data_IF_764561534393
#
_entry.id   IF_764561534393
#
_cell.length_a   1.000
_cell.length_b   1.000
_cell.length_c   1.000
_cell.angle_alpha   90.00
_cell.angle_beta   90.00
_cell.angle_gamma   90.00
#
_symmetry.space_group_name_H-M   'P 1'
#
loop_
_entity.id
_entity.type
_entity.pdbx_description
1 polymer ?
#
# COMPACT_ATOMS: atom_id res chain seq x y z
N UNK A 1 22.54 -15.94 -7.74
CA UNK A 1 21.23 -16.82 -8.38
C UNK A 1 20.12 -15.73 -8.57
N UNK A 2 19.54 -15.66 -9.39
CA UNK A 2 18.35 -15.03 -9.47
C UNK A 2 17.08 -15.36 -10.08
N UNK A 3 15.97 -15.52 -9.26
CA UNK A 3 14.64 -15.59 -9.52
C UNK A 3 13.33 -14.79 -9.68
N UNK A 4 12.98 -15.05 -10.92
CA UNK A 4 11.85 -14.10 -10.73
C UNK A 4 10.66 -15.01 -11.37
N UNK A 5 9.75 -14.94 -10.60
CA UNK A 5 8.39 -14.89 -10.82
C UNK A 5 7.09 -13.86 -11.19
N UNK A 6 6.32 -14.40 -12.37
CA UNK A 6 5.43 -13.91 -12.58
C UNK A 6 3.92 -14.71 -13.16
N UNK A 7 3.07 -14.20 -13.51
CA UNK A 7 1.35 -14.98 -13.93
C UNK A 7 1.66 -15.61 -15.00
N UNK A 8 2.11 -14.80 -16.15
CA UNK A 8 2.02 -15.47 -17.22
C UNK A 8 3.63 -14.88 -17.79
N UNK A 9 3.94 -15.54 -19.10
CA UNK A 9 5.12 -14.38 -19.77
C UNK A 9 5.06 -13.38 -20.20
N UNK A 10 3.80 -13.01 -20.80
CA UNK A 10 3.26 -11.49 -21.21
C UNK A 10 3.33 -10.18 -19.88
N UNK A 11 3.68 -11.01 -18.67
CA UNK A 11 3.67 -10.09 -17.53
C UNK A 11 5.76 -10.28 -17.41
N UNK A 12 6.68 -10.67 -18.18
CA UNK A 12 7.83 -10.54 -17.39
C UNK A 12 8.43 -9.54 -18.09
N UNK A 13 8.93 -8.87 -17.19
CA UNK A 13 9.88 -7.92 -17.62
C UNK A 13 11.47 -7.82 -17.56
N UNK A 14 12.44 -7.00 -18.13
CA UNK A 14 13.72 -7.16 -17.76
C UNK A 14 14.35 -8.11 -17.52
N UNK A 15 13.95 -9.29 -18.54
CA UNK A 15 14.70 -10.76 -18.54
C UNK A 15 16.23 -10.64 -19.30
N UNK A 16 16.52 -10.01 -20.14
CA UNK A 16 17.74 -10.08 -20.67
C UNK A 16 19.05 -9.16 -19.84
N UNK A 17 18.27 -7.82 -19.37
CA UNK A 17 18.94 -7.41 -18.24
C UNK A 17 19.51 -7.97 -17.47
N UNK A 18 18.65 -8.90 -16.93
CA UNK A 18 18.50 -9.42 -15.66
C UNK A 18 19.34 -10.58 -15.79
N UNK A 19 19.50 -11.26 -16.73
CA UNK A 19 20.21 -12.85 -16.84
C UNK A 19 21.62 -11.87 -17.62
N UNK A 20 21.73 -10.95 -17.85
CA UNK A 20 23.57 -9.96 -18.08
C UNK A 20 24.21 -10.20 -17.14
N UNK A 21 23.49 -9.44 -15.84
CA UNK A 21 23.86 -9.35 -14.38
C UNK A 21 24.08 -10.19 -13.48
N UNK A 22 23.35 -10.95 -14.02
CA UNK A 22 23.09 -13.09 -12.90
C UNK A 22 24.42 -13.43 -13.19
N UNK A 23 24.59 -14.63 -12.33
CA UNK A 23 25.56 -15.91 -12.38
C UNK A 23 24.28 -16.97 -13.12
N UNK A 24 23.42 -16.79 -12.27
CA UNK A 24 22.76 -18.10 -12.75
C UNK A 24 21.01 -17.08 -12.54
N UNK A 25 20.21 -17.82 -13.68
CA UNK A 25 19.09 -17.02 -13.77
C UNK A 25 17.82 -17.68 -14.04
N UNK A 26 17.10 -17.83 -12.98
CA UNK A 26 15.57 -18.94 -12.77
C UNK A 26 14.39 -18.09 -13.42
N UNK A 27 13.21 -18.72 -13.79
CA UNK A 27 12.08 -17.78 -14.23
C UNK A 27 10.82 -19.10 -14.37
N UNK A 28 9.88 -18.73 -13.11
CA UNK A 28 8.99 -19.45 -13.27
C UNK A 28 7.63 -18.56 -13.49
N UNK A 29 6.46 -19.41 -14.20
CA UNK A 29 5.33 -18.87 -13.75
C UNK A 29 4.03 -19.46 -13.55
N UNK A 30 3.17 -19.11 -13.34
CA UNK A 30 1.87 -19.54 -12.64
C UNK A 30 1.34 -20.51 -13.46
N UNK A 31 1.21 -19.76 -14.40
CA UNK A 31 0.04 -20.73 -15.34
C UNK A 31 1.16 -21.92 -16.47
N UNK A 32 2.56 -21.33 -16.72
CA UNK A 32 3.58 -22.21 -16.86
C UNK A 32 3.40 -22.10 -18.59
N UNK A 33 2.92 -21.00 -18.50
CA UNK A 33 3.46 -20.22 -20.36
C UNK A 33 5.18 -20.29 -20.22
N UNK A 34 5.54 -19.98 -19.78
CA UNK A 34 7.49 -19.78 -19.57
C UNK A 34 8.20 -20.25 -17.93
N UNK A 35 9.15 -20.65 -18.65
CA UNK A 35 10.05 -20.80 -17.57
C UNK A 35 9.22 -22.37 -17.12
N UNK A 36 9.58 -22.49 -15.52
CA UNK A 36 9.28 -23.50 -14.32
C UNK A 36 8.05 -23.06 -14.19
N UNK A 37 6.56 -24.09 -14.33
CA UNK A 37 5.60 -23.67 -13.89
C UNK A 37 5.55 -23.94 -12.28
N UNK A 38 4.87 -22.95 -11.86
CA UNK A 38 5.08 -22.98 -9.95
C UNK A 38 5.39 -21.66 -9.65
N UNK A 39 5.75 -21.50 -8.67
CA UNK A 39 5.95 -20.56 -7.25
C UNK A 39 7.41 -20.20 -7.57
N UNK A 40 8.33 -19.00 -6.75
CA UNK A 40 9.71 -18.78 -6.57
C UNK A 40 9.70 -19.72 -5.65
N UNK A 41 9.06 -19.98 -4.64
CA UNK A 41 9.33 -20.71 -3.47
C UNK A 41 9.73 -22.49 -4.04
N UNK A 42 8.63 -22.55 -4.85
CA UNK A 42 9.06 -23.81 -5.16
C UNK A 42 10.30 -24.24 -6.49
N UNK A 43 11.02 -23.10 -6.84
CA UNK A 43 12.64 -22.69 -7.56
C UNK A 43 13.31 -22.91 -6.39
N UNK A 44 13.39 -21.83 -5.10
CA UNK A 44 14.45 -21.92 -3.73
C UNK A 44 14.29 -23.85 -3.55
N UNK A 45 13.12 -24.65 -3.58
CA UNK A 45 12.77 -25.55 -2.95
C UNK A 45 14.08 -26.64 -4.01
N UNK A 46 13.72 -26.37 -5.13
CA UNK A 46 14.43 -27.13 -6.47
C UNK A 46 16.13 -27.12 -6.00
N UNK A 47 16.40 -25.65 -6.11
CA UNK A 47 17.33 -25.17 -6.19
C UNK A 47 18.59 -25.87 -4.63
N UNK A 48 17.53 -26.18 -3.78
CA UNK A 48 17.96 -26.38 -2.54
C UNK A 48 18.37 -28.30 -2.57
N UNK A 49 17.19 -28.25 -3.10
CA UNK A 49 17.62 -30.05 -3.23
C UNK A 49 18.65 -30.57 -4.32
N UNK A 50 19.42 -29.98 -5.10
CA UNK A 50 20.57 -29.74 -5.90
C UNK A 50 21.73 -29.53 -5.46
N UNK A 51 21.73 -29.24 -3.85
CA UNK A 51 22.68 -28.76 -2.97
C UNK A 51 23.42 -27.69 -3.14
N UNK A 52 22.41 -26.77 -3.80
CA UNK A 52 22.73 -25.31 -3.57
C UNK A 52 23.23 -24.77 -2.41
N UNK A 53 23.61 -23.86 -2.01
CA UNK A 53 23.89 -23.30 -0.09
C UNK A 53 23.80 -21.76 -0.77
N UNK A 54 23.14 -20.90 -0.12
CA UNK A 54 22.75 -19.59 -0.06
C UNK A 54 23.00 -19.11 1.40
N UNK A 55 23.73 -18.27 1.69
CA UNK A 55 24.58 -17.35 3.06
C UNK A 55 22.98 -16.31 3.19
N UNK A 56 22.49 -15.86 1.67
CA UNK A 56 21.89 -14.65 2.36
C UNK A 56 20.38 -14.45 1.43
N UNK A 57 19.51 -14.17 0.68
CA UNK A 57 18.94 -13.50 0.08
C UNK A 57 17.61 -12.13 0.26
N UNK A 58 17.84 -11.65 -0.65
CA UNK A 58 17.09 -10.24 -1.02
C UNK A 58 15.86 -10.88 -1.88
N UNK A 59 14.45 -10.47 -1.19
CA UNK A 59 12.89 -10.76 -1.19
C UNK A 59 12.15 -9.54 -1.78
N UNK A 60 12.07 -9.72 -2.77
CA UNK A 60 11.40 -8.51 -3.66
C UNK A 60 9.86 -8.48 -3.97
N UNK A 61 8.96 -8.53 -4.05
CA UNK A 61 7.78 -8.47 -4.69
C UNK A 61 6.35 -8.15 -3.84
N UNK A 62 5.33 -9.09 -4.32
CA UNK A 62 4.05 -9.11 -3.32
C UNK A 62 4.06 -9.51 -1.98
N UNK A 63 3.67 -8.72 -1.08
CA UNK A 63 3.71 -8.91 0.85
C UNK A 63 3.40 -10.56 0.71
N UNK A 64 2.19 -11.53 0.38
CA UNK A 64 2.15 -12.58 0.64
C UNK A 64 3.59 -13.31 -0.18
N UNK A 65 4.09 -13.01 -0.75
CA UNK A 65 5.13 -13.67 -1.81
C UNK A 65 6.29 -13.59 -1.05
N UNK A 66 6.76 -12.46 -0.45
CA UNK A 66 7.64 -12.32 0.58
C UNK A 66 7.45 -13.18 2.11
N UNK A 67 6.34 -13.02 2.41
CA UNK A 67 6.32 -13.94 3.50
C UNK A 67 6.33 -15.66 3.31
N UNK A 68 5.79 -16.11 2.18
CA UNK A 68 6.26 -17.40 2.02
C UNK A 68 7.51 -17.72 1.87
N UNK A 69 8.75 -16.84 0.87
CA UNK A 69 9.59 -17.14 0.85
C UNK A 69 10.59 -17.01 1.50
N UNK A 70 10.44 -16.05 2.64
CA UNK A 70 10.91 -15.39 3.98
C UNK A 70 11.29 -16.52 4.66
N UNK A 71 9.69 -17.24 4.87
CA UNK A 71 9.42 -18.50 5.49
C UNK A 71 10.47 -19.12 5.51
N UNK A 72 10.13 -19.76 3.92
CA UNK A 72 11.27 -20.78 3.32
C UNK A 72 12.70 -20.76 3.76
N UNK A 73 13.14 -19.66 3.47
CA UNK A 73 14.75 -19.06 3.83
C UNK A 73 14.83 -19.51 5.11
N UNK A 74 13.84 -19.13 6.56
CA UNK A 74 14.27 -19.35 7.61
C UNK A 74 14.19 -20.77 8.09
N UNK A 75 13.59 -21.57 7.37
CA UNK A 75 13.39 -23.30 7.28
C UNK A 75 14.97 -23.67 6.82
N UNK A 76 15.36 -23.49 5.89
CA UNK A 76 17.18 -23.70 5.64
C UNK A 76 17.73 -22.88 5.75
N UNK A 77 17.72 -21.79 6.99
CA UNK A 77 18.67 -21.12 7.90
C UNK A 77 19.43 -20.27 6.71
N UNK A 78 18.68 -19.86 6.01
CA UNK A 78 19.27 -18.38 5.02
C UNK A 78 18.74 -17.64 5.68
N UNK A 79 19.66 -16.48 5.95
CA UNK A 79 18.73 -15.31 6.37
C UNK A 79 18.21 -14.65 4.84
N UNK A 80 17.51 -13.59 5.21
CA UNK A 80 16.55 -12.74 4.26
C UNK A 80 16.59 -11.42 4.55
N UNK A 81 16.73 -10.54 3.81
CA UNK A 81 15.95 -8.77 3.91
C UNK A 81 14.89 -9.03 2.75
N UNK A 82 13.76 -8.54 3.11
CA UNK A 82 12.60 -8.36 2.53
C UNK A 82 12.78 -6.96 2.24
N UNK A 83 12.54 -6.11 1.03
CA UNK A 83 11.59 -4.62 0.60
C UNK A 83 10.85 -4.80 0.43
N UNK A 84 9.64 -3.90 1.80
CA UNK A 84 8.63 -3.63 1.91
C UNK A 84 7.92 -3.39 1.05
N UNK A 85 6.72 -3.11 0.75
CA UNK A 85 6.17 -1.99 -0.39
C UNK A 85 4.94 -1.95 0.24
N UNK A 86 4.51 -1.29 1.74
CA UNK A 86 3.05 -0.76 1.79
C UNK A 86 3.12 0.36 1.12
N UNK A 87 1.50 0.91 1.64
CA UNK A 87 1.41 1.89 1.05
C UNK A 87 1.77 3.45 1.54
N UNK A 88 2.53 4.22 0.75
CA UNK A 88 3.43 5.26 1.08
C UNK A 88 2.82 6.70 0.63
N UNK A 89 2.49 7.60 1.68
CA UNK A 89 1.93 8.93 1.07
C UNK A 89 3.06 10.21 0.93
N UNK A 90 3.26 10.32 1.92
CA UNK A 90 4.05 11.73 2.13
C UNK A 90 5.92 11.24 2.13
N UNK A 91 6.33 9.92 2.74
CA UNK A 91 7.22 9.60 2.81
C UNK A 91 8.49 10.29 4.03
N UNK A 92 7.82 10.98 4.76
CA UNK A 92 8.49 11.80 5.66
C UNK A 92 8.41 10.69 7.20
N UNK A 93 7.73 9.60 7.08
CA UNK A 93 7.31 9.16 8.59
C UNK A 93 6.27 9.50 9.40
N UNK A 94 5.48 10.94 9.24
CA UNK A 94 4.83 11.53 9.51
C UNK A 94 3.10 11.33 9.45
N UNK A 95 2.82 10.59 8.37
CA UNK A 95 1.70 10.49 8.21
C UNK A 95 1.18 8.81 8.66
N UNK A 96 2.06 8.04 8.90
CA UNK A 96 2.16 6.86 9.41
C UNK A 96 1.21 5.67 8.29
N UNK A 97 1.04 5.31 6.95
CA UNK A 97 0.70 5.24 6.13
C UNK A 97 1.53 4.34 6.08
N UNK A 98 2.97 4.02 5.83
CA UNK A 98 3.96 3.40 5.80
C UNK A 98 3.92 2.16 6.90
N UNK A 99 3.32 2.81 7.85
CA UNK A 99 3.19 1.45 9.63
C UNK A 99 3.58 -0.01 9.09
N UNK A 100 4.84 -0.44 9.71
CA UNK A 100 5.17 -1.86 9.85
C UNK A 100 5.90 -2.01 11.20
N UNK A 101 5.18 -3.52 11.51
CA UNK A 101 5.76 -4.12 12.91
C UNK A 101 6.80 -4.82 12.19
N UNK A 102 8.37 -4.34 13.12
CA UNK A 102 9.33 -5.39 12.77
C UNK A 102 9.52 -5.56 14.47
N UNK A 103 10.33 -6.59 14.46
CA UNK A 103 10.71 -8.00 16.14
C UNK A 103 9.87 -6.68 16.85
N UNK A 104 8.47 -6.77 16.77
CA UNK A 104 7.46 -6.46 18.30
C UNK A 104 7.25 -4.41 17.93
N UNK A 105 8.18 -4.00 17.29
CA UNK A 105 8.43 -2.47 17.14
C UNK A 105 7.84 -1.96 15.79
N UNK A 106 6.56 -0.78 15.92
CA UNK A 106 6.38 -0.20 15.07
C UNK A 106 7.62 0.70 14.37
N UNK A 107 7.56 0.52 13.03
CA UNK A 107 8.41 1.29 11.92
C UNK A 107 7.90 1.83 10.92
N UNK A 108 8.38 2.81 10.16
CA UNK A 108 8.11 3.50 9.21
C UNK A 108 8.72 3.15 8.17
N UNK A 109 7.79 2.51 7.11
CA UNK A 109 8.97 2.05 5.71
C UNK A 109 9.66 2.90 5.14
N UNK A 110 9.23 4.54 4.85
CA UNK A 110 8.97 5.23 4.18
C UNK A 110 10.66 5.89 4.91
N UNK A 111 10.80 5.12 6.26
CA UNK A 111 12.15 6.37 6.73
C UNK A 111 13.13 5.19 7.34
N UNK A 112 12.41 4.38 8.25
CA UNK A 112 13.40 3.35 8.74
C UNK A 112 13.61 1.69 7.42
N UNK A 113 12.95 1.92 6.45
CA UNK A 113 13.01 1.00 5.64
C UNK A 113 13.62 1.43 4.72
N UNK A 114 13.33 0.95 3.14
CA UNK A 114 12.08 -0.30 3.15
C UNK A 114 12.82 -1.53 3.53
N UNK A 115 13.75 -1.98 3.31
CA UNK A 115 14.56 -3.04 3.78
C UNK A 115 14.80 -3.54 5.20
N UNK A 116 14.22 -4.76 5.40
CA UNK A 116 13.66 -5.34 6.78
C UNK A 116 13.96 -6.65 6.62
N UNK A 117 14.92 -6.95 8.11
CA UNK A 117 15.25 -8.89 8.18
C UNK A 117 13.84 -9.25 8.11
N UNK A 118 13.43 -10.29 7.31
CA UNK A 118 12.22 -10.90 6.65
C UNK A 118 12.07 -11.96 7.76
N UNK A 119 12.36 -12.24 9.11
CA UNK A 119 11.93 -13.22 10.19
C UNK A 119 11.37 -11.87 10.81
N UNK A 120 12.23 -11.03 11.34
CA UNK A 120 10.98 -10.00 12.22
C UNK A 120 10.10 -9.28 11.53
N UNK A 121 9.59 -9.25 10.52
CA UNK A 121 8.50 -8.93 9.85
C UNK A 121 7.13 -9.41 10.22
N UNK A 122 6.26 -9.20 10.63
CA UNK A 122 4.79 -9.16 11.24
C UNK A 122 3.90 -8.69 9.38
N UNK A 123 4.21 -9.84 8.64
CA UNK A 123 3.39 -9.82 7.70
C UNK A 123 1.71 -9.88 7.30
N UNK A 124 1.11 -10.93 8.73
CA UNK A 124 0.10 -10.77 8.57
C UNK A 124 -0.96 -9.06 8.92
N UNK A 125 -0.12 -8.44 9.88
CA UNK A 125 -0.65 -6.64 10.42
C UNK A 125 -0.05 -6.55 8.36
N UNK A 126 0.80 -6.37 7.85
CA UNK A 126 1.15 -5.62 6.78
C UNK A 126 0.42 -5.68 5.80
N UNK A 127 -0.28 -7.49 5.69
CA UNK A 127 -1.09 -7.64 4.37
C UNK A 127 -2.32 -6.95 4.96
N UNK A 128 -3.00 -6.65 5.72
CA UNK A 128 -4.21 -6.17 6.73
C UNK A 128 -3.91 -4.86 5.81
N UNK A 129 -3.12 -4.14 6.37
CA UNK A 129 -2.70 -2.42 6.14
C UNK A 129 -3.18 -2.87 4.58
N UNK A 130 -2.10 -3.18 3.47
CA UNK A 130 -2.64 -2.99 2.10
C UNK A 130 -4.09 -3.09 2.05
N UNK A 131 -4.90 -3.27 2.23
CA UNK A 131 -6.19 -3.74 2.05
C UNK A 131 -7.29 -2.83 2.90
N UNK A 132 -6.78 -1.18 3.25
CA UNK A 132 -7.23 -0.56 4.44
C UNK A 132 -7.77 0.50 3.42
N UNK A 133 -7.43 1.11 2.38
CA UNK A 133 -7.76 1.43 1.34
C UNK A 133 -8.83 0.92 0.19
N UNK A 134 -8.76 -0.16 0.08
CA UNK A 134 -9.15 -0.93 -1.36
C UNK A 134 -10.66 -0.97 -1.89
N UNK A 135 -11.22 -0.74 -0.74
CA UNK A 135 -13.28 -0.30 -1.04
C UNK A 135 -12.95 1.21 -1.67
N UNK A 136 -12.23 2.36 -0.76
CA UNK A 136 -12.36 3.78 -1.63
C UNK A 136 -11.54 3.29 -2.83
N UNK A 137 -10.73 2.79 -3.18
CA UNK A 137 -10.08 2.42 -4.29
C UNK A 137 -10.48 2.14 -5.63
N UNK A 138 -11.71 1.24 -5.50
CA UNK A 138 -12.45 -0.17 -5.62
C UNK A 138 -13.83 1.21 -6.46
N UNK A 139 -13.64 2.23 -5.94
CA UNK A 139 -15.02 2.98 -5.65
C UNK A 139 -14.90 3.81 -7.41
N UNK A 140 -13.45 4.32 -6.95
CA UNK A 140 -12.64 5.35 -7.76
C UNK A 140 -12.61 4.85 -8.90
N UNK A 141 -11.87 3.42 -9.40
CA UNK A 141 -11.97 2.63 -10.71
C UNK A 141 -13.17 2.93 -10.72
N UNK A 142 -14.25 2.23 -10.44
CA UNK A 142 -15.27 2.46 -11.20
C UNK A 142 -16.08 3.87 -11.51
N UNK A 143 -15.20 5.00 -10.75
CA UNK A 143 -15.96 5.87 -11.40
C UNK A 143 -15.37 6.51 -12.46
N UNK A 144 -13.99 6.55 -12.85
CA UNK A 144 -13.01 6.56 -14.11
C UNK A 144 -13.34 5.48 -14.97
N UNK A 145 -13.86 3.97 -14.87
CA UNK A 145 -14.60 3.46 -15.85
C UNK A 145 -15.87 3.64 -16.37
N UNK A 146 -16.30 4.51 -15.57
CA UNK A 146 -17.77 4.48 -16.30
C UNK A 146 -17.95 6.17 -16.61
N UNK A 147 -16.56 7.08 -16.94
CA UNK A 147 -16.52 7.98 -16.99
C UNK A 147 -17.27 9.21 -16.65
N UNK A 148 -17.66 9.09 -15.40
CA UNK A 148 -18.68 9.45 -14.79
C UNK A 148 -17.87 10.37 -13.43
N UNK A 149 -17.59 11.63 -13.57
CA UNK A 149 -16.89 12.42 -12.87
C UNK A 149 -17.83 12.62 -10.90
N UNK A 150 -18.39 11.39 -10.54
CA UNK A 150 -19.38 11.58 -9.37
C UNK A 150 -20.66 11.43 -8.57
N UNK A 151 -20.87 10.42 -9.89
CA UNK A 151 -22.64 9.86 -9.80
C UNK A 151 -22.62 8.03 -10.37
N UNK A 152 -22.14 7.21 -9.00
CA UNK A 152 -22.20 5.88 -8.91
C UNK A 152 -23.82 5.73 -8.62
N UNK A 153 -25.11 5.58 -9.64
CA UNK A 153 -26.36 4.89 -8.82
C UNK A 153 -26.14 3.89 -7.95
N UNK A 154 -25.49 2.86 -8.03
CA UNK A 154 -25.46 2.04 -6.80
C UNK A 154 -25.00 2.08 -5.63
N UNK A 155 -24.49 3.47 -5.57
CA UNK A 155 -23.99 3.64 -4.09
C UNK A 155 -25.33 3.63 -3.37
N UNK A 156 -25.71 3.02 -2.01
CA UNK A 156 -26.60 2.88 -0.92
C UNK A 156 -26.70 4.16 -0.78
N UNK A 157 -26.12 5.55 -0.87
CA UNK A 157 -26.10 6.25 -0.54
C UNK A 157 -26.08 7.71 -1.14
N UNK A 158 -26.22 7.56 -2.49
CA UNK A 158 -26.54 8.22 -3.66
C UNK A 158 -27.19 9.50 -4.01
N UNK A 159 -28.74 8.94 -3.46
CA UNK A 159 -29.74 10.49 -2.87
C UNK A 159 -29.62 11.02 -1.80
N UNK A 160 -28.82 10.37 -0.78
CA UNK A 160 -28.47 11.16 0.23
C UNK A 160 -27.52 12.19 -0.06
N UNK A 161 -26.41 12.00 -1.24
CA UNK A 161 -25.11 12.79 -1.49
C UNK A 161 -26.13 13.63 -2.61
N UNK A 162 -27.07 13.76 -3.26
CA UNK A 162 -27.62 14.43 -4.21
C UNK A 162 -28.04 15.61 -3.45
N UNK A 163 -28.75 15.59 -2.38
CA UNK A 163 -29.63 16.51 -1.84
C UNK A 163 -28.83 17.15 -0.02
N UNK A 164 -27.46 17.16 -0.44
CA UNK A 164 -26.71 17.55 0.49
C UNK A 164 -26.11 18.97 0.14
N UNK A 165 -26.17 19.70 0.87
CA UNK A 165 -25.69 21.26 0.37
C UNK A 165 -23.96 21.09 0.57
N UNK A 166 -23.87 21.79 -0.93
CA UNK A 166 -22.49 21.70 -1.22
C UNK A 166 -21.74 22.18 0.27
N UNK A 167 -20.87 21.38 0.38
CA UNK A 167 -19.60 21.98 1.64
C UNK A 167 -19.51 23.37 1.32
N UNK A 168 -18.89 24.19 2.49
CA UNK A 168 -18.51 25.13 3.02
C UNK A 168 -17.42 25.50 2.70
N UNK A 169 -16.77 26.31 2.05
CA UNK A 169 -14.80 25.73 1.75
C UNK A 169 -14.52 26.73 2.76
N UNK A 170 -13.60 26.22 3.59
CA UNK A 170 -12.35 26.80 4.84
C UNK A 170 -11.93 27.79 3.57
N UNK A 171 -11.39 29.02 4.37
CA UNK A 171 -11.23 30.35 4.08
C UNK A 171 -9.40 30.17 4.02
N UNK A 172 -8.64 30.73 3.03
CA UNK A 172 -7.27 30.02 3.68
C UNK A 172 -6.76 31.61 2.73
N UNK A 173 -4.98 32.18 3.04
CA UNK A 173 -4.43 32.76 2.60
C UNK A 173 -4.35 32.41 0.81
N UNK A 174 -4.30 33.51 0.19
CA UNK A 174 -4.37 33.51 -1.39
C UNK A 174 -2.65 32.94 -1.42
N UNK A 175 -2.05 32.15 -2.31
CA UNK A 175 -1.14 30.94 -2.48
C UNK A 175 0.10 32.41 -2.44
N UNK A 176 0.21 33.96 -2.89
CA UNK A 176 1.59 34.40 -3.01
C UNK A 176 1.29 35.58 -1.85
N UNK A 177 0.22 35.71 -1.19
CA UNK A 177 0.61 36.05 0.45
C UNK A 177 1.25 34.97 1.29
N UNK A 178 0.46 33.81 1.28
CA UNK A 178 1.20 32.40 2.39
C UNK A 178 2.46 32.19 2.04
N UNK A 179 2.73 32.50 0.98
CA UNK A 179 5.07 31.91 0.72
C UNK A 179 5.48 33.20 0.99
N UNK A 180 5.16 34.46 1.84
CA UNK A 180 5.41 35.86 1.92
C UNK A 180 5.58 36.09 3.78
N UNK A 181 4.90 35.29 4.12
CA UNK A 181 5.25 35.27 6.16
C UNK A 181 4.65 33.76 6.80
N UNK A 182 5.05 34.00 7.84
CA UNK A 182 4.71 32.22 8.87
C UNK A 182 3.37 32.79 9.62
N UNK A 183 2.27 33.97 9.05
CA UNK A 183 1.14 33.65 9.40
C UNK A 183 0.26 32.13 8.97
N UNK A 184 -1.25 31.39 9.96
CA UNK A 184 -1.55 30.80 9.39
C UNK A 184 -2.31 30.72 8.36
N UNK A 185 -1.88 29.73 7.63
CA UNK A 185 -3.08 29.65 6.43
C UNK A 185 -4.21 29.41 6.01
N UNK A 186 -4.49 28.72 6.84
CA UNK A 186 -6.48 28.40 7.17
C UNK A 186 -6.90 29.51 8.39
N UNK A 187 -7.51 30.11 7.96
CA UNK A 187 -8.65 31.65 8.38
C UNK A 187 -9.77 30.76 9.22
N UNK A 188 -10.23 29.52 8.90
CA UNK A 188 -11.52 28.54 9.70
C UNK A 188 -12.33 29.32 8.93
N UNK A 189 -13.70 28.76 9.89
CA UNK A 189 -15.14 29.58 9.29
C UNK A 189 -15.63 30.81 10.05
N UNK A 190 -16.17 31.32 9.88
CA UNK A 190 -16.60 32.43 11.21
C UNK A 190 -18.24 31.74 10.77
N UNK A 191 -18.82 33.07 12.30
CA UNK A 191 -20.10 32.39 12.87
C UNK A 191 -21.26 31.77 11.52
N UNK A 192 -21.13 32.41 10.60
CA UNK A 192 -22.40 32.13 9.72
C UNK A 192 -22.06 30.83 8.71
N UNK A 193 -20.48 30.82 8.39
CA UNK A 193 -19.91 29.65 7.68
C UNK A 193 -20.09 28.13 8.76
N UNK A 194 -19.86 28.62 9.77
CA UNK A 194 -19.79 27.33 10.84
C UNK A 194 -21.05 27.08 11.09
N UNK A 195 -22.11 28.09 11.11
CA UNK A 195 -23.66 27.38 11.11
C UNK A 195 -23.95 26.74 10.04
N UNK A 196 -23.89 27.50 8.36
CA UNK A 196 -24.22 26.86 7.54
C UNK A 196 -23.76 25.53 7.49
N UNK A 197 -22.29 25.20 7.68
CA UNK A 197 -21.81 23.48 7.54
C UNK A 197 -22.19 22.91 8.84
N UNK A 198 -22.66 23.23 9.91
CA UNK A 198 -23.22 22.64 10.79
C UNK A 198 -24.59 22.40 9.91
N UNK A 199 -25.23 22.99 9.88
CA UNK A 199 -26.81 22.84 9.32
C UNK A 199 -26.69 21.82 8.45
N UNK A 200 -25.21 20.92 7.84
CA UNK A 200 -25.34 19.77 7.00
C UNK A 200 -25.62 18.88 7.87
N UNK A 201 -25.63 18.47 9.07
CA UNK A 201 -25.31 17.72 10.02
C UNK A 201 -27.00 16.94 9.96
N UNK A 202 -26.99 15.41 9.70
CA UNK A 202 -28.44 14.41 9.31
C UNK A 202 -28.22 13.86 10.70
N UNK A 203 -28.21 14.40 11.64
CA UNK A 203 -28.61 13.85 13.32
C UNK A 203 -28.22 12.58 13.04
N UNK A 204 -27.34 11.79 12.75
CA UNK A 204 -27.36 10.39 12.97
C UNK A 204 -27.69 9.50 14.77
N UNK A 205 -28.88 8.78 14.91
CA UNK A 205 -28.98 8.12 15.95
C UNK A 205 -27.78 7.53 16.36
N UNK A 206 -26.48 7.22 15.69
CA UNK A 206 -25.55 6.59 16.70
C UNK A 206 -24.12 7.43 15.55
N UNK A 207 -23.84 8.32 16.16
CA UNK A 207 -23.32 9.47 15.47
C UNK A 207 -21.34 9.04 15.79
N UNK A 208 -21.08 8.44 14.70
CA UNK A 208 -19.48 8.07 15.05
C UNK A 208 -18.58 9.14 15.00
N UNK A 209 -18.81 10.32 14.38
CA UNK A 209 -18.36 11.48 14.46
C UNK A 209 -18.07 12.03 15.49
N UNK A 210 -19.63 12.08 16.84
CA UNK A 210 -19.15 12.62 18.11
C UNK A 210 -18.69 11.00 18.83
N UNK A 211 -18.41 9.98 18.61
CA UNK A 211 -18.02 8.90 19.00
C UNK A 211 -15.85 8.99 19.07
N UNK A 212 -15.68 9.67 17.76
CA UNK A 212 -14.39 9.17 17.41
C UNK A 212 -13.63 10.65 17.72
N UNK A 213 -14.56 11.70 18.32
CA UNK A 213 -13.92 13.01 18.58
C UNK A 213 -13.02 13.02 19.61
N UNK A 214 -11.69 13.25 19.48
CA UNK A 214 -10.95 13.21 20.88
C UNK A 214 -11.32 14.02 21.50
N UNK A 215 -11.90 15.28 21.96
CA UNK A 215 -12.32 16.35 22.47
C UNK A 215 -13.59 16.45 22.87
#
# INVERSE_FOLDING_TARGET
DVVIGTRSKDTLIFEDEMKAVSGNFYICTDDGTYGRKGMVTDVIDDLLKEGRHYDHAIIIGPMIMMKFASKKCRENNISNTVSLNPLMVDGTGMCGACRVTIDGKVKFACVDGPEFDGDKVNFDEAMRRQNMYKTEEGRNILLIEDGETHHNPSCPNHEIIADKKKRVPVREQEPDIRNKNFDEVCYGYNMEEAQAEASRCINCKNPLCVQGCPV
#
